data_IF_079812770965
#
_entry.id   IF_079812770965
#
_cell.length_a   1.000
_cell.length_b   1.000
_cell.length_c   1.000
_cell.angle_alpha   90.00
_cell.angle_beta   90.00
_cell.angle_gamma   90.00
#
_symmetry.space_group_name_H-M   'P 1'
#
loop_
_entity.id
_entity.type
_entity.pdbx_description
1 polymer ?
#
# COMPACT_ATOMS: atom_id res chain seq x y z
N UNK A 1 -4.59 -1.33 -4.91
CA UNK A 1 -4.45 0.12 -4.78
C UNK A 1 -5.24 0.20 -5.57
N UNK A 2 -5.84 1.58 -5.76
CA UNK A 2 -6.61 2.44 -7.27
C UNK A 2 -6.23 3.57 -7.09
N UNK A 3 -6.25 3.88 -8.23
CA UNK A 3 -6.17 5.27 -8.97
C UNK A 3 -7.21 6.14 -9.49
N UNK A 4 -8.28 6.93 -8.54
CA UNK A 4 -9.12 7.24 -9.56
C UNK A 4 -10.07 6.25 -10.02
N UNK A 5 -10.69 5.12 -9.10
CA UNK A 5 -11.78 4.18 -9.02
C UNK A 5 -10.93 3.21 -10.02
N UNK A 6 -9.59 3.22 -10.26
CA UNK A 6 -9.17 1.95 -11.87
C UNK A 6 -8.30 1.09 -10.30
N UNK A 7 -8.66 0.25 -10.90
CA UNK A 7 -7.07 -0.81 -10.11
C UNK A 7 -5.85 -0.73 -10.86
N UNK A 8 -4.85 0.00 -9.87
CA UNK A 8 -3.23 -0.20 -9.89
C UNK A 8 -2.61 -1.19 -9.67
N UNK A 9 -2.64 -1.59 -8.75
CA UNK A 9 -2.07 -2.83 -8.22
C UNK A 9 -2.37 -3.35 -7.00
N UNK A 10 -0.69 -3.95 -6.16
CA UNK A 10 -1.00 -4.53 -4.86
C UNK A 10 0.43 -3.97 -4.32
N UNK A 11 0.39 -3.23 -3.89
CA UNK A 11 1.15 -3.14 -2.26
C UNK A 11 1.42 -4.31 -1.31
N UNK A 12 2.49 -4.77 -1.19
CA UNK A 12 2.92 -5.28 -0.64
C UNK A 12 4.00 -4.87 0.99
N UNK A 13 3.36 -4.78 2.27
CA UNK A 13 3.82 -4.84 3.16
C UNK A 13 4.75 -6.21 3.77
N UNK A 14 6.06 -5.75 3.98
CA UNK A 14 6.77 -7.35 4.27
C UNK A 14 6.93 -7.19 5.95
N UNK A 15 6.99 -8.84 6.30
CA UNK A 15 6.95 -8.67 7.84
C UNK A 15 8.48 -8.35 8.35
N UNK A 16 8.47 -7.49 9.53
CA UNK A 16 9.44 -6.67 10.53
C UNK A 16 9.82 -7.47 11.41
N UNK A 17 9.19 -8.53 11.59
CA UNK A 17 9.45 -9.26 13.17
C UNK A 17 7.97 -9.85 13.34
N UNK A 18 7.94 -10.98 14.85
CA UNK A 18 7.24 -11.01 15.59
C UNK A 18 6.97 -9.69 16.97
N UNK A 19 5.75 -9.56 17.00
CA UNK A 19 4.99 -8.42 17.85
C UNK A 19 6.52 -6.97 17.81
N UNK A 20 6.82 -7.12 16.72
CA UNK A 20 7.87 -5.46 16.83
C UNK A 20 6.71 -4.40 15.52
N UNK A 21 6.38 -3.58 16.65
CA UNK A 21 5.42 -2.57 16.03
C UNK A 21 6.45 -1.14 15.21
N UNK A 22 7.49 -1.13 15.84
CA UNK A 22 8.52 0.02 15.76
C UNK A 22 9.39 -0.03 14.88
N UNK A 23 9.68 -0.84 13.98
CA UNK A 23 10.43 -0.92 12.68
C UNK A 23 9.88 -0.02 11.78
N UNK A 24 10.16 0.94 10.81
CA UNK A 24 9.14 1.48 10.03
C UNK A 24 10.23 1.15 8.55
N UNK A 25 9.40 1.55 7.65
CA UNK A 25 9.91 0.85 5.71
C UNK A 25 9.29 1.57 5.33
N UNK A 26 9.46 1.43 3.59
CA UNK A 26 8.26 1.62 2.77
C UNK A 26 8.09 0.38 2.13
N UNK A 27 6.97 0.11 1.74
CA UNK A 27 6.59 -0.43 0.63
C UNK A 27 7.25 -0.53 -1.12
N UNK A 28 6.50 -1.49 -1.80
CA UNK A 28 7.09 -1.58 -3.05
C UNK A 28 6.25 -0.12 -3.68
N UNK A 29 6.86 0.69 -4.95
CA UNK A 29 6.09 1.77 -5.11
C UNK A 29 5.49 1.95 -6.85
N UNK A 30 4.53 3.06 -6.65
CA UNK A 30 4.17 2.74 -8.01
C UNK A 30 4.47 4.21 -9.11
N UNK A 31 4.89 4.09 -10.48
CA UNK A 31 4.81 5.38 -11.22
C UNK A 31 3.56 5.20 -12.18
N UNK A 32 2.85 6.76 -11.84
CA UNK A 32 1.62 6.67 -12.66
C UNK A 32 1.74 8.04 -13.46
N UNK A 33 1.35 8.28 -14.42
CA UNK A 33 1.03 9.69 -15.37
C UNK A 33 -0.17 10.58 -14.68
N UNK A 34 -0.01 11.70 -14.06
CA UNK A 34 -1.15 12.50 -13.67
C UNK A 34 -0.91 13.54 -14.00
N UNK A 35 -2.50 13.39 -14.54
CA UNK A 35 -2.43 15.29 -15.40
C UNK A 35 -2.68 16.29 -13.98
N UNK A 36 -3.22 17.55 -14.94
CA UNK A 36 -3.41 18.57 -13.51
C UNK A 36 -4.50 18.39 -13.43
N UNK A 37 -4.76 18.58 -11.95
CA UNK A 37 -6.43 18.28 -11.05
C UNK A 37 -6.14 17.95 -9.64
N UNK A 38 -7.11 16.92 -9.77
CA UNK A 38 -7.73 16.47 -8.45
C UNK A 38 -7.45 14.82 -8.73
N UNK A 39 -6.97 14.15 -7.98
CA UNK A 39 -6.58 12.63 -8.30
C UNK A 39 -6.91 12.13 -6.53
N UNK A 40 -7.82 10.78 -6.60
CA UNK A 40 -8.26 10.11 -5.43
C UNK A 40 -6.90 8.08 -5.31
N UNK A 41 -6.47 8.42 -4.61
CA UNK A 41 -5.94 7.45 -4.04
C UNK A 41 -6.57 6.82 -3.17
N UNK A 42 -6.61 5.19 -3.11
CA UNK A 42 -7.43 4.61 -2.04
C UNK A 42 -6.23 2.89 -2.05
N UNK A 43 -6.23 2.74 -0.87
CA UNK A 43 -5.63 1.71 -0.38
C UNK A 43 -6.88 0.95 0.30
N UNK A 44 -6.85 -0.21 -0.45
CA UNK A 44 -7.99 -1.09 0.15
C UNK A 44 -7.64 -2.59 -0.02
N UNK A 45 -8.38 -2.76 1.68
CA UNK A 45 -7.87 -4.56 1.68
C UNK A 45 -8.88 -5.46 0.81
N UNK A 46 -8.80 -6.12 -0.32
CA UNK A 46 -9.52 -6.89 -0.93
C UNK A 46 -9.91 -8.40 -0.44
N UNK A 47 -11.18 -8.72 -0.61
CA UNK A 47 -10.87 -10.45 -0.43
C UNK A 47 -10.04 -11.43 -1.02
N UNK A 48 -9.32 -10.99 -1.72
CA UNK A 48 -8.09 -11.60 -2.72
C UNK A 48 -6.68 -10.93 -1.80
N UNK A 49 -6.24 -9.84 -1.15
CA UNK A 49 -5.76 -9.90 -0.55
C UNK A 49 -5.20 -10.49 0.83
N UNK A 50 -5.25 -12.03 0.56
CA UNK A 50 -5.15 -13.48 1.42
C UNK A 50 -3.47 -13.09 2.17
N UNK A 51 -3.01 -13.17 3.13
CA UNK A 51 -2.00 -12.92 3.67
C UNK A 51 -1.18 -15.16 3.80
N UNK A 52 0.07 -14.62 3.31
CA UNK A 52 0.39 -16.03 3.14
C UNK A 52 0.36 -16.97 4.48
N UNK A 53 0.39 -16.42 5.52
CA UNK A 53 0.92 -17.01 6.81
C UNK A 53 -0.48 -17.63 7.24
N UNK A 54 -1.68 -16.97 7.03
CA UNK A 54 -2.94 -17.56 7.53
C UNK A 54 -3.79 -17.00 8.78
N UNK A 55 -3.01 -16.58 9.69
CA UNK A 55 -4.04 -15.82 11.33
C UNK A 55 -3.94 -14.24 10.94
N UNK A 56 -3.09 -13.51 10.70
CA UNK A 56 -2.56 -11.96 11.04
C UNK A 56 -2.29 -11.31 9.72
N UNK A 57 -3.60 -10.61 9.29
CA UNK A 57 -3.25 -9.28 7.89
C UNK A 57 -3.81 -7.82 8.43
N UNK A 58 -2.61 -7.33 9.29
CA UNK A 58 -2.44 -6.31 10.08
C UNK A 58 -1.14 -5.60 9.59
N UNK A 59 -1.19 -3.88 9.28
CA UNK A 59 -0.37 -3.36 8.89
C UNK A 59 -0.50 -1.93 9.35
N UNK A 60 0.49 -1.48 9.82
CA UNK A 60 0.16 0.21 10.05
C UNK A 60 0.92 0.68 9.12
N UNK A 61 0.27 2.24 8.97
CA UNK A 61 0.76 3.20 7.99
C UNK A 61 0.27 4.27 8.89
N UNK A 62 1.50 4.78 8.64
CA UNK A 62 2.06 6.45 8.70
C UNK A 62 1.58 7.45 7.84
N UNK A 63 2.24 7.72 6.34
CA UNK A 63 2.17 8.14 5.62
C UNK A 63 2.41 7.42 4.32
N UNK A 64 1.64 8.33 2.76
CA UNK A 64 1.95 8.22 1.79
C UNK A 64 2.70 9.22 0.81
N UNK A 65 3.71 8.99 0.57
CA UNK A 65 4.51 10.21 -0.27
C UNK A 65 4.47 10.21 -1.92
N UNK A 66 4.48 11.30 -2.04
CA UNK A 66 4.39 11.67 -4.12
C UNK A 66 5.64 11.57 -4.32
N UNK A 67 6.30 11.31 -5.09
CA UNK A 67 7.53 11.62 -5.71
C UNK A 67 7.59 12.00 -7.07
N UNK A 68 7.81 13.65 -7.22
CA UNK A 68 8.27 13.29 -8.73
C UNK A 68 9.27 13.22 -9.51
N UNK A 69 9.10 12.42 -10.16
CA UNK A 69 10.38 11.84 -10.98
C UNK A 69 10.63 12.84 -12.31
#
# INVERSE_FOLDING_TARGET
>A
LYLNDVYAGVLVFPQRGQDEWSDWGFSNSYTFKLDKGRHTVRLVLEPWNTNMNVDVNTAMLDYLRIIKH
#
